data_IF_523611158586
#
_entry.id   IF_523611158586
#
_cell.length_a   1.000
_cell.length_b   1.000
_cell.length_c   1.000
_cell.angle_alpha   90.00
_cell.angle_beta   90.00
_cell.angle_gamma   90.00
#
_symmetry.space_group_name_H-M   'P 1'
#
loop_
_entity.id
_entity.type
_entity.pdbx_description
1 polymer ?
#
# COMPACT_ATOMS: atom_id res chain seq x y z
N UNK A 1 37.92 -37.94 66.13
CA UNK A 1 37.17 -39.22 65.86
C UNK A 1 35.56 -38.92 65.78
N UNK A 2 35.09 -39.00 64.32
CA UNK A 2 34.16 -39.76 63.75
C UNK A 2 32.45 -39.34 64.54
N UNK A 3 32.00 -38.65 64.11
CA UNK A 3 30.90 -39.56 63.14
C UNK A 3 29.61 -39.79 64.07
N UNK A 4 28.30 -39.36 64.31
CA UNK A 4 27.11 -39.19 62.91
C UNK A 4 25.67 -38.63 63.72
N UNK A 5 25.02 -38.07 62.62
CA UNK A 5 23.46 -37.63 63.18
C UNK A 5 23.62 -36.16 62.35
N UNK A 6 23.36 -36.02 61.13
CA UNK A 6 22.37 -35.85 60.70
C UNK A 6 21.18 -35.80 60.49
N UNK A 7 20.68 -34.83 60.24
CA UNK A 7 19.28 -33.90 59.97
C UNK A 7 19.06 -32.57 60.41
N UNK A 8 19.13 -31.76 60.23
CA UNK A 8 17.96 -31.32 59.05
C UNK A 8 18.44 -29.92 58.08
N UNK A 9 18.48 -30.54 56.79
CA UNK A 9 18.70 -29.57 55.67
C UNK A 9 17.37 -29.64 54.77
N UNK A 10 16.60 -28.46 55.47
CA UNK A 10 15.52 -27.71 55.02
C UNK A 10 15.22 -26.70 54.39
N UNK A 11 16.31 -26.09 53.52
CA UNK A 11 16.19 -25.07 52.45
C UNK A 11 15.06 -24.93 52.03
N UNK A 12 14.32 -23.73 52.79
CA UNK A 12 12.89 -22.63 52.39
C UNK A 12 13.90 -21.56 50.84
N UNK A 13 13.64 -22.80 50.12
CA UNK A 13 13.19 -22.31 48.65
C UNK A 13 11.87 -21.34 48.05
N UNK A 14 11.54 -20.29 48.46
CA UNK A 14 10.46 -19.80 48.48
C UNK A 14 10.75 -20.05 46.52
N UNK A 15 10.26 -21.15 46.21
CA UNK A 15 9.74 -21.49 45.06
C UNK A 15 8.59 -20.16 45.13
N UNK A 16 7.81 -19.22 44.62
CA UNK A 16 7.15 -18.46 44.03
C UNK A 16 6.96 -18.62 42.74
N UNK A 17 6.64 -19.83 41.98
CA UNK A 17 5.69 -20.34 40.93
C UNK A 17 4.26 -19.26 40.58
N UNK A 18 5.13 -17.85 40.14
CA UNK A 18 4.19 -17.03 39.82
C UNK A 18 3.80 -17.97 38.24
N UNK A 19 2.10 -18.09 38.29
CA UNK A 19 1.42 -18.62 37.77
C UNK A 19 1.23 -17.65 36.80
N UNK A 20 2.57 -17.75 35.65
CA UNK A 20 1.98 -17.13 34.31
C UNK A 20 0.72 -17.45 33.69
N UNK A 21 -0.03 -17.24 34.08
CA UNK A 21 -1.75 -17.20 32.94
C UNK A 21 -1.06 -16.81 31.73
N UNK A 22 -0.49 -17.89 30.55
CA UNK A 22 -0.14 -17.32 29.54
C UNK A 22 -0.95 -16.47 28.58
N UNK A 23 -0.51 -15.40 28.46
CA UNK A 23 -1.32 -14.56 27.23
C UNK A 23 -1.25 -15.23 26.39
N UNK A 24 -3.14 -15.42 26.20
CA UNK A 24 -3.48 -16.01 24.72
C UNK A 24 -4.11 -15.05 24.26
N UNK A 25 -3.46 -13.94 23.27
CA UNK A 25 -3.85 -13.36 22.60
C UNK A 25 -4.92 -13.67 21.98
N UNK A 26 -5.98 -12.58 21.76
CA UNK A 26 -7.38 -12.70 20.91
C UNK A 26 -6.44 -13.14 20.14
N UNK A 27 -7.13 -13.62 19.24
CA UNK A 27 -6.75 -14.64 17.89
C UNK A 27 -7.10 -13.05 17.00
N UNK A 28 -6.21 -12.36 15.88
CA UNK A 28 -6.37 -11.40 14.92
C UNK A 28 -7.68 -11.15 14.64
N UNK A 29 -8.51 -10.37 14.54
CA UNK A 29 -9.65 -10.25 13.67
C UNK A 29 -9.26 -10.52 12.68
N UNK A 30 -10.15 -11.52 12.38
CA UNK A 30 -10.44 -11.78 11.09
C UNK A 30 -11.39 -11.24 10.29
N UNK A 31 -11.59 -11.99 8.42
CA UNK A 31 -12.90 -11.54 8.56
C UNK A 31 -14.02 -12.29 9.43
N UNK A 32 -15.38 -11.36 9.45
CA UNK A 32 -16.15 -11.53 10.13
C UNK A 32 -17.12 -13.10 9.17
N UNK A 33 -16.52 -12.97 7.79
CA UNK A 33 -17.33 -14.20 7.33
C UNK A 33 -16.09 -14.65 6.30
N UNK A 34 -16.41 -15.92 5.92
CA UNK A 34 -15.12 -17.03 4.79
C UNK A 34 -15.23 -15.83 3.92
N UNK A 35 -14.42 -16.29 3.03
CA UNK A 35 -14.09 -15.56 1.66
C UNK A 35 -14.97 -16.20 0.79
N UNK A 36 -15.67 -15.00 0.11
CA UNK A 36 -16.79 -15.39 -1.13
C UNK A 36 -16.03 -16.40 -2.10
N UNK A 37 -17.12 -16.69 -2.88
CA UNK A 37 -16.64 -17.42 -4.78
C UNK A 37 -17.11 -16.40 -5.08
N UNK A 38 -15.95 -16.21 -6.75
CA UNK A 38 -16.66 -15.37 -7.55
C UNK A 38 -16.89 -16.11 -8.61
N UNK A 39 -18.48 -16.21 -9.03
CA UNK A 39 -18.98 -16.86 -10.37
C UNK A 39 -19.09 -15.80 -11.49
N UNK A 40 -18.39 -15.80 -11.93
CA UNK A 40 -18.39 -14.62 -13.67
C UNK A 40 -19.41 -14.88 -14.11
N UNK A 41 -20.17 -16.37 -14.08
CA UNK A 41 -21.38 -16.49 -14.84
C UNK A 41 -22.84 -16.07 -14.37
N UNK A 42 -22.59 -16.21 -13.16
CA UNK A 42 -23.84 -15.68 -12.32
C UNK A 42 -24.21 -14.23 -13.26
N UNK A 43 -25.80 -14.39 -12.77
CA UNK A 43 -26.61 -13.26 -13.19
C UNK A 43 -26.45 -12.12 -13.44
N UNK A 44 -26.36 -11.95 -11.49
CA UNK A 44 -26.40 -10.41 -10.96
C UNK A 44 -24.75 -9.77 -11.65
N UNK A 45 -23.64 -11.07 -11.40
CA UNK A 45 -22.59 -10.56 -11.83
C UNK A 45 -22.70 -9.76 -13.36
N UNK A 46 -23.25 -10.85 -14.36
CA UNK A 46 -23.15 -10.36 -15.48
C UNK A 46 -23.60 -8.93 -16.14
N UNK A 47 -24.63 -9.01 -15.29
CA UNK A 47 -25.79 -8.03 -15.76
C UNK A 47 -25.01 -6.41 -14.50
N UNK A 48 -24.40 -6.66 -13.84
CA UNK A 48 -23.67 -5.25 -13.58
C UNK A 48 -22.80 -5.31 -14.20
N UNK A 49 -21.78 -6.37 -14.58
CA UNK A 49 -20.37 -6.09 -15.84
C UNK A 49 -21.15 -5.12 -17.22
N UNK A 50 -22.91 -5.95 -17.61
CA UNK A 50 -23.08 -5.15 -18.79
C UNK A 50 -23.64 -3.73 -18.67
N UNK A 51 -24.28 -3.27 -17.29
CA UNK A 51 -24.23 -2.13 -17.17
C UNK A 51 -23.25 -1.25 -17.16
N UNK A 52 -21.96 -1.72 -16.44
CA UNK A 52 -20.47 -1.06 -16.44
C UNK A 52 -20.18 -0.60 -17.90
N UNK A 53 -19.97 -1.63 -18.44
CA UNK A 53 -19.62 -1.64 -20.16
C UNK A 53 -20.46 -0.35 -20.51
N UNK A 54 -21.84 -0.18 -20.73
CA UNK A 54 -22.86 0.37 -21.18
C UNK A 54 -22.82 2.20 -20.67
N UNK A 55 -22.22 1.62 -18.83
CA UNK A 55 -21.65 3.35 -18.75
C UNK A 55 -20.69 3.96 -18.78
N UNK A 56 -19.66 3.24 -19.18
CA UNK A 56 -18.37 3.29 -20.10
C UNK A 56 -18.60 3.98 -21.48
N UNK A 57 -19.19 3.04 -22.17
CA UNK A 57 -19.73 3.37 -23.30
C UNK A 57 -20.23 4.59 -23.64
N UNK A 58 -21.31 5.26 -23.04
CA UNK A 58 -22.07 6.56 -22.89
C UNK A 58 -21.12 7.37 -22.58
N UNK A 59 -20.58 7.34 -21.54
CA UNK A 59 -19.25 8.12 -21.25
C UNK A 59 -18.01 8.40 -22.05
N UNK A 60 -17.67 7.67 -22.94
CA UNK A 60 -16.93 8.07 -24.12
C UNK A 60 -17.66 8.49 -25.27
N UNK A 61 -18.58 7.80 -25.38
CA UNK A 61 -19.78 8.99 -26.27
C UNK A 61 -19.85 10.45 -26.62
N UNK A 62 -20.85 10.47 -25.07
CA UNK A 62 -21.04 11.87 -24.34
C UNK A 62 -19.52 12.76 -24.32
N UNK A 63 -18.43 12.12 -23.84
CA UNK A 63 -17.71 12.78 -23.07
C UNK A 63 -18.24 13.42 -21.48
N UNK A 64 -19.08 13.46 -21.08
CA UNK A 64 -19.54 13.56 -20.11
C UNK A 64 -20.02 12.74 -19.03
N UNK A 65 -20.27 12.85 -17.57
CA UNK A 65 -20.89 11.19 -16.85
C UNK A 65 -20.69 11.95 -15.25
N UNK A 66 -21.95 10.69 -14.50
CA UNK A 66 -22.09 11.71 -13.41
C UNK A 66 -20.83 11.57 -12.55
N UNK A 67 -20.06 11.13 -12.90
CA UNK A 67 -18.59 10.63 -11.99
C UNK A 67 -17.32 11.46 -12.12
N UNK A 68 -17.79 12.57 -13.59
CA UNK A 68 -16.88 13.54 -14.15
C UNK A 68 -16.79 13.10 -16.08
N UNK A 69 -16.02 14.41 -16.35
CA UNK A 69 -16.24 14.48 -18.02
C UNK A 69 -14.76 13.82 -18.22
N UNK A 70 -14.74 13.34 -19.76
CA UNK A 70 -13.66 12.99 -20.10
C UNK A 70 -13.52 14.22 -21.27
N UNK A 71 -11.84 13.92 -21.43
CA UNK A 71 -11.62 15.18 -22.22
C UNK A 71 -11.21 14.39 -23.81
N UNK A 72 -10.86 14.83 -25.16
CA UNK A 72 -11.02 14.20 -26.06
C UNK A 72 -9.08 14.08 -25.93
N UNK A 73 -8.60 13.84 -24.95
CA UNK A 73 -6.94 13.57 -24.91
C UNK A 73 -6.80 12.26 -24.00
N UNK A 74 -8.21 12.06 -23.27
CA UNK A 74 -7.82 11.26 -21.72
C UNK A 74 -7.73 9.52 -22.99
N UNK A 75 -7.15 8.78 -22.48
CA UNK A 75 -6.57 7.33 -22.80
C UNK A 75 -6.96 6.85 -21.49
N UNK A 76 -7.37 5.98 -21.43
CA UNK A 76 -7.15 4.86 -20.19
C UNK A 76 -7.57 3.33 -20.12
N UNK A 77 -7.61 2.85 -19.78
CA UNK A 77 -8.16 1.64 -19.34
C UNK A 77 -8.53 1.03 -18.24
N UNK A 78 -9.63 0.11 -17.88
CA UNK A 78 -9.55 -0.54 -16.52
C UNK A 78 -10.05 -1.82 -16.69
N UNK A 79 -9.55 -2.53 -15.47
CA UNK A 79 -9.66 -3.70 -15.43
C UNK A 79 -10.01 -4.92 -13.87
N UNK A 80 -10.44 -5.24 -13.98
CA UNK A 80 -11.43 -5.93 -12.72
C UNK A 80 -10.89 -7.32 -12.55
N UNK A 81 -10.05 -7.24 -11.04
CA UNK A 81 -9.40 -8.61 -10.87
C UNK A 81 -10.04 -9.15 -9.51
N UNK A 82 -10.08 -10.19 -9.51
CA UNK A 82 -10.16 -11.01 -7.79
C UNK A 82 -9.14 -12.01 -7.40
N UNK A 83 -9.01 -12.10 -6.36
CA UNK A 83 -8.33 -12.89 -5.45
C UNK A 83 -8.43 -14.03 -4.94
N UNK A 84 -10.04 -14.20 -5.08
CA UNK A 84 -10.96 -14.92 -4.17
C UNK A 84 -11.18 -16.09 -5.52
N UNK A 85 -11.65 -17.27 -4.71
CA UNK A 85 -11.72 -18.69 -5.01
C UNK A 85 -12.95 -18.57 -6.31
N UNK A 86 -13.04 -19.52 -7.46
CA UNK A 86 -13.71 -19.34 -8.28
C UNK A 86 -13.64 -18.85 -9.66
N UNK A 87 -14.63 -18.65 -10.75
CA UNK A 87 -14.34 -18.60 -12.31
C UNK A 87 -13.66 -17.54 -12.74
N UNK A 88 -13.46 -16.49 -11.18
CA UNK A 88 -12.48 -15.19 -11.87
C UNK A 88 -11.00 -15.63 -11.21
N UNK A 89 -10.68 -16.76 -10.58
CA UNK A 89 -9.39 -16.82 -9.98
C UNK A 89 -8.59 -17.35 -11.22
N UNK A 90 -8.75 -17.91 -12.04
CA UNK A 90 -7.87 -18.74 -13.48
C UNK A 90 -7.40 -17.41 -14.09
N UNK A 91 -8.64 -16.31 -14.17
CA UNK A 91 -7.64 -15.19 -15.28
C UNK A 91 -7.22 -14.37 -14.58
N UNK A 92 -6.33 -13.48 -15.20
CA UNK A 92 -5.96 -12.12 -14.76
C UNK A 92 -6.43 -10.68 -14.76
N UNK A 93 -7.51 -10.93 -15.40
CA UNK A 93 -8.93 -10.20 -15.40
C UNK A 93 -10.26 -10.83 -15.69
N UNK A 94 -11.11 -11.08 -15.28
CA UNK A 94 -12.44 -10.93 -15.60
C UNK A 94 -13.56 -10.43 -16.22
N UNK A 95 -12.49 -8.88 -16.24
CA UNK A 95 -13.74 -7.71 -17.10
C UNK A 95 -12.93 -6.69 -17.37
N UNK A 96 -12.75 -6.02 -18.65
CA UNK A 96 -11.83 -4.95 -19.31
C UNK A 96 -12.52 -4.15 -19.85
N UNK A 97 -11.97 -3.21 -19.53
CA UNK A 97 -12.18 -1.86 -20.39
C UNK A 97 -11.54 -0.94 -21.46
N UNK A 98 -11.36 -0.50 -22.82
CA UNK A 98 -10.00 -0.04 -22.82
C UNK A 98 -10.60 1.03 -23.90
N UNK A 99 -10.33 2.37 -23.65
CA UNK A 99 -10.63 3.53 -24.64
C UNK A 99 -9.70 4.09 -24.68
N UNK A 100 -9.59 4.35 -26.16
CA UNK A 100 -8.38 4.93 -26.83
C UNK A 100 -8.96 6.21 -27.28
N UNK A 101 -8.19 7.63 -26.78
CA UNK A 101 -9.05 8.59 -27.52
C UNK A 101 -8.36 9.36 -28.73
N UNK A 102 -9.38 9.66 -29.14
CA UNK A 102 -8.92 10.70 -30.60
C UNK A 102 -7.88 11.54 -30.78
N UNK A 103 -7.58 12.10 -29.81
CA UNK A 103 -5.75 12.84 -30.01
C UNK A 103 -5.02 12.13 -30.13
N UNK A 104 -5.04 11.10 -28.95
CA UNK A 104 -3.59 9.84 -28.67
C UNK A 104 -3.92 9.16 -30.10
N UNK A 105 -5.10 8.38 -30.60
CA UNK A 105 -4.81 8.31 -32.18
C UNK A 105 -4.36 8.54 -33.43
N UNK A 106 -4.29 10.07 -33.44
CA UNK A 106 -3.94 11.32 -34.31
C UNK A 106 -2.20 11.44 -33.81
N UNK A 107 -2.12 11.65 -32.80
CA UNK A 107 -0.61 11.63 -32.23
C UNK A 107 -0.03 10.23 -32.71
N UNK A 108 -0.39 9.59 -32.03
CA UNK A 108 0.25 7.90 -32.30
C UNK A 108 0.22 7.52 -33.93
N UNK A 109 1.78 7.66 -34.31
CA UNK A 109 2.60 7.20 -36.10
C UNK A 109 1.54 5.66 -36.67
N UNK A 110 1.57 4.86 -35.38
CA UNK A 110 0.95 3.56 -35.44
C UNK A 110 -0.72 3.33 -35.32
N UNK A 111 -1.50 4.36 -35.26
CA UNK A 111 -2.89 4.39 -35.38
C UNK A 111 -3.67 3.21 -34.19
N UNK A 112 -2.48 2.52 -33.58
CA UNK A 112 -3.07 1.35 -32.28
C UNK A 112 -4.17 1.86 -31.34
N UNK A 113 -4.99 1.01 -31.21
CA UNK A 113 -5.83 1.08 -29.61
C UNK A 113 -4.79 0.72 -28.65
N UNK A 114 -5.21 1.33 -27.51
CA UNK A 114 -4.70 0.63 -26.44
C UNK A 114 -5.48 -0.46 -25.99
N UNK A 115 -4.62 -1.41 -25.19
CA UNK A 115 -5.28 -3.20 -24.80
C UNK A 115 -4.57 -3.00 -23.54
N UNK A 116 -4.60 -4.09 -23.07
CA UNK A 116 -4.30 -4.73 -21.58
C UNK A 116 -2.77 -4.58 -21.34
N UNK A 117 -1.66 -4.86 -23.03
CA UNK A 117 -0.34 -4.85 -22.57
C UNK A 117 -0.14 -3.56 -22.85
N UNK A 118 -0.74 -2.41 -23.42
CA UNK A 118 -0.64 -1.11 -23.05
C UNK A 118 0.72 -0.66 -21.66
N UNK A 119 1.77 0.10 -22.16
CA UNK A 119 2.39 0.57 -20.90
C UNK A 119 1.76 2.12 -20.48
N UNK A 120 1.38 2.59 -19.07
CA UNK A 120 1.18 3.57 -18.53
C UNK A 120 1.84 4.00 -17.52
N UNK A 121 2.12 5.62 -17.49
CA UNK A 121 2.80 5.84 -16.61
C UNK A 121 2.36 5.90 -15.14
N UNK A 122 2.40 5.75 -13.88
CA UNK A 122 1.81 5.07 -12.99
C UNK A 122 1.93 6.55 -11.74
N UNK A 123 3.09 7.21 -11.92
CA UNK A 123 3.03 8.12 -10.95
C UNK A 123 3.30 7.79 -9.72
N UNK A 124 2.86 8.44 -8.45
CA UNK A 124 3.16 8.52 -7.26
C UNK A 124 2.66 6.99 -6.39
N UNK A 125 2.04 6.08 -7.41
CA UNK A 125 1.72 4.84 -6.68
C UNK A 125 3.11 4.20 -7.21
N UNK A 126 4.11 4.40 -7.67
CA UNK A 126 5.71 4.16 -7.47
C UNK A 126 5.78 4.29 -6.32
N UNK A 127 5.46 5.18 -4.87
CA UNK A 127 5.77 4.74 -3.81
C UNK A 127 5.27 3.45 -2.84
N UNK A 128 4.55 3.00 -3.50
CA UNK A 128 4.33 2.00 -3.18
C UNK A 128 5.05 0.75 -3.16
N UNK A 129 5.97 0.89 -4.62
CA UNK A 129 7.08 0.06 -4.95
C UNK A 129 8.06 0.28 -3.90
N UNK A 130 8.04 1.64 -4.01
CA UNK A 130 9.31 1.96 -2.89
C UNK A 130 9.07 1.32 -1.40
N UNK A 131 8.30 1.66 -0.92
CA UNK A 131 7.89 1.16 0.82
C UNK A 131 8.20 -0.62 0.26
N UNK A 132 7.41 -1.07 -0.28
CA UNK A 132 7.29 -2.65 -0.48
C UNK A 132 9.07 -2.47 -0.58
N UNK A 133 9.84 -2.38 -1.46
CA UNK A 133 11.15 -2.51 -1.79
C UNK A 133 12.23 -2.54 -0.58
N UNK A 134 11.55 -1.42 0.88
CA UNK A 134 12.36 -0.92 1.59
C UNK A 134 12.04 -2.33 3.12
N UNK A 135 11.05 -2.62 3.20
CA UNK A 135 10.41 -3.51 3.84
C UNK A 135 10.91 -4.62 3.44
N UNK A 136 10.83 -4.93 2.03
CA UNK A 136 12.07 -6.39 1.45
C UNK A 136 13.52 -6.66 2.36
N UNK A 137 14.19 -4.98 2.36
CA UNK A 137 15.61 -5.14 2.20
C UNK A 137 15.61 -5.29 3.78
N UNK A 138 15.30 -3.97 4.33
CA UNK A 138 15.42 -3.73 5.90
C UNK A 138 14.18 -4.04 6.67
N UNK A 139 13.17 -4.41 6.91
CA UNK A 139 12.17 -4.98 7.35
C UNK A 139 11.21 -3.92 7.59
N UNK A 140 10.77 -3.53 8.83
CA UNK A 140 9.69 -2.60 9.28
C UNK A 140 10.17 -2.02 10.11
N UNK A 141 11.33 -2.04 10.66
CA UNK A 141 12.24 -1.36 11.87
C UNK A 141 12.89 -0.07 11.69
N UNK A 142 13.47 0.16 10.29
CA UNK A 142 13.94 1.21 9.77
C UNK A 142 12.85 2.21 9.57
N UNK A 143 11.45 2.25 9.53
CA UNK A 143 10.89 3.17 10.07
C UNK A 143 10.63 3.81 11.42
N UNK A 144 11.34 3.55 12.50
CA UNK A 144 11.50 3.96 13.50
C UNK A 144 13.24 4.93 13.55
N UNK A 145 13.61 4.71 12.66
CA UNK A 145 15.28 5.58 12.55
C UNK A 145 15.16 7.11 11.99
N UNK A 146 15.63 7.52 12.33
CA UNK A 146 15.80 8.79 11.81
C UNK A 146 16.87 8.87 10.37
N UNK A 147 15.65 9.91 9.54
CA UNK A 147 16.78 9.62 8.09
C UNK A 147 17.91 10.12 7.95
N UNK A 148 18.69 10.69 8.74
CA UNK A 148 19.91 10.92 9.18
C UNK A 148 20.90 10.09 9.31
N UNK A 149 20.51 8.90 9.67
CA UNK A 149 21.22 7.67 9.50
C UNK A 149 21.28 7.00 8.58
N UNK A 150 20.67 7.41 7.65
CA UNK A 150 20.89 7.07 5.98
C UNK A 150 21.53 8.01 4.73
N UNK A 151 20.77 9.09 5.59
CA UNK A 151 21.51 10.53 4.58
C UNK A 151 21.73 11.59 5.50
N UNK A 152 23.39 11.22 5.80
CA UNK A 152 23.76 11.98 6.90
C UNK A 152 24.06 13.33 6.01
N UNK A 153 23.93 13.71 4.66
CA UNK A 153 23.91 14.90 4.34
C UNK A 153 22.97 16.09 4.48
N UNK A 154 21.85 15.27 5.05
CA UNK A 154 20.38 15.90 5.33
C UNK A 154 20.69 16.37 6.64
N UNK A 155 21.74 16.99 7.78
CA UNK A 155 21.87 16.85 9.11
C UNK A 155 22.78 18.54 8.62
N UNK A 156 23.60 18.35 7.60
CA UNK A 156 24.09 19.82 7.47
C UNK A 156 23.55 20.87 6.29
N UNK A 157 22.35 19.97 6.27
CA UNK A 157 21.74 21.10 5.51
C UNK A 157 20.87 22.13 6.46
N UNK A 158 20.91 22.47 7.73
CA UNK A 158 21.13 23.14 8.58
C UNK A 158 22.10 24.23 8.77
N UNK A 159 23.21 23.81 8.52
CA UNK A 159 24.81 24.83 8.56
C UNK A 159 24.78 25.83 7.88
N UNK A 160 24.65 27.00 8.38
CA UNK A 160 24.14 28.58 8.67
C UNK A 160 22.95 29.28 8.50
N UNK A 161 21.85 28.69 8.69
CA UNK A 161 20.45 29.25 8.87
C UNK A 161 19.64 29.00 10.31
N UNK A 162 19.90 30.02 10.73
CA UNK A 162 19.46 30.27 12.42
C UNK A 162 18.23 30.10 12.82
N UNK A 163 17.31 29.87 11.60
CA UNK A 163 15.43 30.09 11.85
C UNK A 163 14.63 28.78 11.91
N UNK A 164 14.73 28.63 13.30
CA UNK A 164 14.46 26.92 13.92
C UNK A 164 13.05 26.67 13.70
N UNK A 165 11.58 27.39 12.80
CA UNK A 165 10.31 27.48 12.44
C UNK A 165 10.28 27.18 10.52
N UNK A 166 11.52 28.02 9.82
CA UNK A 166 11.31 27.69 8.63
C UNK A 166 12.18 26.88 8.12
N UNK A 167 12.85 25.80 8.93
CA UNK A 167 14.14 24.49 8.72
C UNK A 167 13.60 23.35 9.17
N UNK A 168 13.55 22.39 8.48
CA UNK A 168 13.40 20.76 8.71
C UNK A 168 14.46 20.59 9.81
N UNK A 169 14.01 19.81 11.20
CA UNK A 169 14.60 19.70 11.69
C UNK A 169 15.13 17.59 11.40
N UNK A 170 16.25 17.39 10.46
CA UNK A 170 15.68 15.99 10.06
C UNK A 170 16.68 14.91 11.25
N UNK A 171 17.58 15.63 11.86
CA UNK A 171 17.71 14.48 13.40
C UNK A 171 16.15 14.24 13.74
N UNK A 172 15.21 14.49 13.64
CA UNK A 172 14.23 14.39 14.32
C UNK A 172 13.14 13.74 13.16
N UNK A 173 13.48 13.49 12.00
CA UNK A 173 12.34 12.88 10.41
C UNK A 173 12.45 11.51 10.60
N UNK A 174 11.75 10.82 11.13
CA UNK A 174 12.42 8.99 10.48
C UNK A 174 11.81 8.86 9.40
N UNK A 175 12.23 7.82 8.91
CA UNK A 175 11.91 6.59 8.00
C UNK A 175 10.33 6.85 7.64
N UNK A 176 9.84 6.16 8.56
CA UNK A 176 8.49 6.58 8.73
C UNK A 176 7.42 7.69 8.44
N UNK A 177 7.69 8.35 9.32
CA UNK A 177 7.12 9.61 8.95
C UNK A 177 7.46 10.19 7.37
N UNK A 178 8.35 9.95 6.84
CA UNK A 178 8.76 10.29 5.06
C UNK A 178 7.61 9.00 4.42
N UNK A 179 8.10 8.02 4.82
CA UNK A 179 7.12 7.05 4.17
C UNK A 179 5.27 7.32 4.33
N UNK A 180 4.99 7.87 5.25
CA UNK A 180 3.40 7.81 5.22
C UNK A 180 2.66 9.07 5.49
N UNK A 181 4.05 10.51 4.85
CA UNK A 181 3.56 11.85 4.28
C UNK A 181 3.35 12.35 5.84
N UNK A 182 3.95 12.28 6.94
CA UNK A 182 3.60 12.62 8.18
C UNK A 182 4.80 13.83 8.49
N UNK A 183 6.08 13.38 8.05
CA UNK A 183 7.27 14.42 8.29
C UNK A 183 6.65 16.05 8.44
N UNK A 184 5.92 16.44 8.01
CA UNK A 184 5.17 17.97 8.15
C UNK A 184 6.78 18.67 6.98
N UNK A 185 7.24 18.57 6.12
CA UNK A 185 7.26 18.25 4.72
C UNK A 185 6.50 19.01 4.11
N UNK A 186 6.53 20.49 3.41
CA UNK A 186 6.18 20.59 3.04
C UNK A 186 5.66 20.01 1.52
N UNK A 187 4.89 19.60 0.73
CA UNK A 187 5.02 19.60 -1.04
C UNK A 187 5.79 20.59 -1.68
N UNK A 188 6.74 20.46 -2.67
CA UNK A 188 7.02 20.93 -3.94
C UNK A 188 6.35 21.97 -4.17
N UNK A 189 6.61 23.23 -4.02
CA UNK A 189 5.38 24.13 -4.47
C UNK A 189 6.66 25.13 -5.32
N UNK A 190 6.15 26.01 -6.22
CA UNK A 190 7.74 26.92 -6.84
C UNK A 190 7.19 27.98 -6.19
N UNK A 191 8.60 28.15 -5.70
CA UNK A 191 8.79 29.94 -5.35
C UNK A 191 8.64 30.41 -6.02
N UNK A 192 7.31 31.37 -5.99
CA UNK A 192 7.17 32.59 -6.71
C UNK A 192 8.36 34.05 -6.20
#
# INVERSE_FOLDING_TARGET
>A
MASLLARSVSFFLLFSSALSTGFTPCPLLGPGFPPFALDTNDTIVGKALEILTANFDQLVQTGTGPNGDISPNTTFSIALFSANKGTAEDKPFFWEYHHTSPAFKKANHLSQNVTKDSIYRIGGLTEVFTLWSLLLAEGDQIFNDPVVNYLPELASALQGHQDPINLVRWSDVTVGQLASHMSGIARDCKRN
#
